data_IF_265892791877
#
_entry.id   IF_265892791877
#
_cell.length_a   1.000
_cell.length_b   1.000
_cell.length_c   1.000
_cell.angle_alpha   90.00
_cell.angle_beta   90.00
_cell.angle_gamma   90.00
#
_symmetry.space_group_name_H-M   'P 1'
#
loop_
_entity.id
_entity.type
_entity.pdbx_description
1 polymer ?
#
# COMPACT_ATOMS: atom_id res chain seq x y z
N UNK A 1 -9.47 24.30 -10.82
CA UNK A 1 -9.47 23.43 -12.21
C UNK A 1 -8.21 24.79 -12.95
N UNK A 2 -8.77 26.62 -12.91
CA UNK A 2 -8.09 27.64 -13.04
C UNK A 2 -6.26 27.29 -12.66
N UNK A 3 -6.17 27.09 -11.32
CA UNK A 3 -4.27 27.06 -10.96
C UNK A 3 -3.78 25.66 -11.75
N UNK A 4 -4.20 24.89 -12.20
CA UNK A 4 -3.44 23.91 -12.81
C UNK A 4 -3.04 24.29 -14.35
N UNK A 5 -4.40 24.83 -14.92
CA UNK A 5 -4.16 25.73 -16.41
C UNK A 5 -3.11 27.07 -16.35
N UNK A 6 -3.18 27.47 -14.94
CA UNK A 6 -2.22 28.48 -14.83
C UNK A 6 -0.77 28.14 -14.93
N UNK A 7 -0.34 26.46 -14.18
CA UNK A 7 1.09 26.01 -14.04
C UNK A 7 1.46 25.16 -15.23
N UNK A 8 0.43 24.86 -16.42
CA UNK A 8 0.79 23.59 -16.96
C UNK A 8 0.72 22.43 -16.91
N UNK A 9 0.02 22.05 -15.89
CA UNK A 9 -0.05 20.80 -15.22
C UNK A 9 -1.62 20.11 -14.76
N UNK A 10 -1.24 18.89 -15.34
CA UNK A 10 -2.98 17.86 -15.18
C UNK A 10 -3.74 17.89 -13.91
N UNK A 11 -4.91 18.32 -13.90
CA UNK A 11 -5.95 18.70 -13.03
C UNK A 11 -5.18 17.75 -11.83
N UNK A 12 -4.94 16.17 -11.83
CA UNK A 12 -4.91 15.08 -10.96
C UNK A 12 -3.58 15.06 -10.16
N UNK A 13 -2.33 16.31 -10.91
CA UNK A 13 -1.14 16.49 -10.41
C UNK A 13 -1.74 17.42 -9.39
N UNK A 14 -2.51 18.41 -9.30
CA UNK A 14 -2.25 19.40 -7.73
C UNK A 14 -3.17 19.18 -7.11
N UNK A 15 -3.00 19.19 -5.72
CA UNK A 15 -3.83 18.78 -4.82
C UNK A 15 -3.50 20.37 -3.86
N UNK A 16 -4.88 20.72 -3.50
CA UNK A 16 -4.61 21.48 -1.99
C UNK A 16 -5.23 21.29 -0.93
N UNK A 17 -4.14 21.69 -0.44
CA UNK A 17 -3.43 21.75 1.45
C UNK A 17 -3.47 22.90 1.90
N UNK A 18 -4.04 22.80 2.93
CA UNK A 18 -4.24 24.44 3.78
C UNK A 18 -3.40 23.52 5.27
N UNK A 19 -2.03 24.57 5.01
CA UNK A 19 -1.17 24.32 6.42
C UNK A 19 -1.36 24.63 7.59
N UNK A 20 -2.26 24.88 7.47
CA UNK A 20 -3.24 25.59 9.23
C UNK A 20 -3.58 24.25 9.29
N UNK A 21 -4.85 23.72 8.61
CA UNK A 21 -5.54 22.96 8.98
C UNK A 21 -4.53 21.19 9.35
N UNK A 22 -3.91 21.10 8.59
CA UNK A 22 -3.03 20.05 8.33
C UNK A 22 -2.12 20.28 10.54
N UNK A 23 -1.44 21.98 10.43
CA UNK A 23 -0.90 21.93 11.79
C UNK A 23 -2.15 21.69 12.99
N UNK A 24 -3.26 21.94 12.55
CA UNK A 24 -4.37 21.66 13.68
C UNK A 24 -4.60 20.41 14.19
N UNK A 25 -4.56 19.57 13.07
CA UNK A 25 -5.16 17.88 12.95
C UNK A 25 -3.68 17.51 13.71
N UNK A 26 -2.26 17.45 13.61
CA UNK A 26 -1.04 16.76 14.35
C UNK A 26 -1.63 16.94 16.09
N UNK A 27 -2.29 18.16 16.74
CA UNK A 27 -2.67 18.24 17.63
C UNK A 27 -3.27 17.66 18.33
N UNK A 28 -4.35 17.07 17.73
CA UNK A 28 -5.20 16.13 17.85
C UNK A 28 -5.61 15.10 17.70
N UNK A 29 -6.55 14.30 18.95
CA UNK A 29 -6.44 12.79 18.62
C UNK A 29 -7.19 12.09 17.28
N UNK A 30 -6.58 10.96 17.25
CA UNK A 30 -7.38 10.47 15.77
C UNK A 30 -8.98 10.30 15.38
N UNK A 31 -9.75 10.66 16.85
CA UNK A 31 -10.71 10.51 16.93
C UNK A 31 -11.70 11.67 16.65
N UNK A 32 -10.56 13.01 17.19
CA UNK A 32 -11.10 14.14 16.63
C UNK A 32 -11.00 14.93 15.32
N UNK A 33 -9.61 14.44 15.23
CA UNK A 33 -9.18 14.84 13.62
C UNK A 33 -10.29 14.29 12.69
N UNK A 34 -10.77 12.94 12.87
CA UNK A 34 -11.95 12.55 12.24
C UNK A 34 -12.99 13.66 12.07
N UNK A 35 -13.70 13.95 13.54
CA UNK A 35 -14.48 15.17 13.90
C UNK A 35 -14.40 16.37 12.94
N UNK A 36 -13.21 16.59 13.14
CA UNK A 36 -12.81 17.82 12.78
C UNK A 36 -12.95 17.64 11.12
N UNK A 37 -12.36 16.57 10.34
CA UNK A 37 -12.06 16.41 8.97
C UNK A 37 -13.61 16.73 8.54
N UNK A 38 -14.38 15.84 9.05
CA UNK A 38 -16.14 16.08 9.06
C UNK A 38 -16.56 17.23 8.77
N UNK A 39 -16.22 18.13 9.78
CA UNK A 39 -17.25 19.17 10.25
C UNK A 39 -16.23 20.36 8.89
N UNK A 40 -15.15 19.89 8.08
CA UNK A 40 -14.76 21.08 7.40
C UNK A 40 -15.64 19.88 5.80
N UNK A 41 -16.37 19.20 5.97
CA UNK A 41 -16.45 18.45 4.59
C UNK A 41 -15.57 17.80 3.93
N UNK A 42 -14.28 17.20 4.37
CA UNK A 42 -13.36 16.37 3.57
C UNK A 42 -13.27 15.03 4.81
N UNK A 43 -12.82 14.37 3.78
CA UNK A 43 -12.62 12.97 4.22
C UNK A 43 -11.51 12.32 4.90
N UNK A 44 -10.34 13.00 3.90
CA UNK A 44 -8.68 12.90 4.21
C UNK A 44 -7.77 14.14 4.55
N UNK A 45 -6.83 14.28 4.98
CA UNK A 45 -6.18 15.11 5.43
C UNK A 45 -5.38 15.61 3.96
N UNK A 46 -4.87 16.64 3.89
CA UNK A 46 -4.70 17.09 2.89
C UNK A 46 -3.30 16.32 2.65
N UNK A 47 -2.24 16.14 4.04
CA UNK A 47 -1.17 15.24 3.76
C UNK A 47 -1.65 13.90 3.50
N UNK A 48 -2.14 13.32 3.44
CA UNK A 48 -2.44 11.68 3.53
C UNK A 48 -2.76 11.88 1.82
N UNK A 49 -3.83 12.89 1.44
CA UNK A 49 -3.67 12.66 -0.36
C UNK A 49 -2.60 13.34 -0.55
N UNK A 50 -1.76 14.05 -0.31
CA UNK A 50 -0.13 14.23 -0.67
C UNK A 50 0.56 13.07 -1.48
N UNK A 51 0.45 11.91 0.10
CA UNK A 51 1.41 10.94 0.19
C UNK A 51 1.39 10.16 -0.81
N UNK A 52 -0.60 9.68 -1.06
CA UNK A 52 -0.98 8.44 -1.87
C UNK A 52 -0.29 9.08 -3.04
N UNK A 53 -0.91 10.53 -3.67
CA UNK A 53 -0.55 11.30 -5.07
C UNK A 53 1.03 10.95 -5.25
N UNK A 54 1.95 11.24 -4.16
CA UNK A 54 3.24 10.99 -4.49
C UNK A 54 3.84 9.51 -4.31
N UNK A 55 2.90 8.48 -3.75
CA UNK A 55 3.28 7.20 -4.15
C UNK A 55 2.80 7.10 -5.58
N UNK A 56 1.59 6.89 -6.37
CA UNK A 56 1.15 6.96 -7.62
C UNK A 56 2.12 7.58 -8.47
N UNK A 57 2.38 8.67 -8.28
CA UNK A 57 3.79 9.50 -8.70
C UNK A 57 5.12 9.05 -9.26
N UNK A 58 5.71 8.52 -8.19
CA UNK A 58 6.87 8.13 -7.94
C UNK A 58 6.51 6.15 -8.80
N UNK A 59 5.06 5.97 -9.20
CA UNK A 59 4.75 5.00 -9.68
C UNK A 59 5.32 3.68 -8.90
N UNK A 60 4.80 3.70 -7.58
CA UNK A 60 5.01 2.74 -6.19
C UNK A 60 3.72 1.61 -6.17
N UNK A 61 4.18 0.69 -5.46
CA UNK A 61 2.92 -0.36 -4.52
C UNK A 61 3.02 -0.44 -3.31
N UNK A 62 2.56 -1.11 -2.53
CA UNK A 62 2.69 -1.61 -1.20
C UNK A 62 2.14 -2.95 -1.70
N UNK A 63 2.79 -3.89 -0.87
CA UNK A 63 2.29 -5.56 -0.62
C UNK A 63 2.24 -5.62 0.78
N UNK A 64 2.01 -6.31 1.59
CA UNK A 64 1.40 -6.95 2.39
C UNK A 64 1.94 -7.82 2.92
N UNK A 65 3.39 -8.43 4.19
CA UNK A 65 3.48 -9.38 5.16
C UNK A 65 2.44 -9.58 6.18
N UNK A 66 2.18 -10.57 5.96
CA UNK A 66 1.09 -11.18 7.61
C UNK A 66 1.43 -12.11 8.39
N UNK A 67 2.28 -12.36 9.14
CA UNK A 67 2.49 -13.17 10.07
C UNK A 67 1.81 -13.50 11.66
N UNK A 68 2.17 -14.52 12.37
CA UNK A 68 1.84 -14.15 13.82
C UNK A 68 2.81 -13.13 14.93
N UNK A 69 3.92 -12.99 14.19
CA UNK A 69 4.96 -12.36 14.97
C UNK A 69 4.65 -11.14 14.22
N UNK A 70 4.67 -10.52 13.06
CA UNK A 70 4.89 -9.68 12.63
C UNK A 70 4.02 -9.15 11.21
N UNK A 71 3.33 -7.96 11.50
CA UNK A 71 2.61 -7.57 10.27
C UNK A 71 2.84 -6.34 9.47
N UNK A 72 3.19 -6.37 8.63
CA UNK A 72 4.36 -4.64 7.53
C UNK A 72 3.80 -4.69 5.94
N UNK A 73 3.72 -3.41 5.90
CA UNK A 73 3.55 -2.76 4.48
C UNK A 73 5.26 -2.81 3.59
N UNK A 74 5.01 -3.65 2.75
CA UNK A 74 6.80 -3.31 2.30
C UNK A 74 6.43 -2.26 0.55
N UNK A 75 7.21 -1.55 0.41
CA UNK A 75 7.26 -0.44 -0.50
C UNK A 75 7.76 -0.90 -2.02
N UNK A 76 7.36 -1.38 -2.89
CA UNK A 76 8.06 -1.73 -4.39
C UNK A 76 7.66 -0.61 -5.71
N UNK A 77 8.45 -0.98 -6.38
CA UNK A 77 7.71 -0.44 -7.54
C UNK A 77 7.07 -1.38 -8.34
N UNK A 78 6.01 -0.64 -9.09
CA UNK A 78 4.81 -0.79 -10.04
C UNK A 78 5.71 -1.97 -11.06
N UNK A 79 4.92 -3.11 -11.19
CA UNK A 79 5.64 -4.20 -11.55
C UNK A 79 6.59 -4.34 -11.41
N UNK A 80 6.90 -4.82 -10.23
CA UNK A 80 8.14 -5.51 -9.27
C UNK A 80 7.41 -7.35 -9.41
N UNK A 81 8.94 -7.67 -9.76
CA UNK A 81 8.45 -9.55 -9.98
C UNK A 81 8.42 -9.50 -8.20
N UNK A 82 7.52 -10.76 -7.92
CA UNK A 82 7.31 -11.76 -6.80
C UNK A 82 9.09 -11.62 -5.66
N UNK A 83 10.36 -12.47 -7.22
CA UNK A 83 11.53 -12.78 -6.84
C UNK A 83 12.17 -11.07 -6.10
N UNK A 84 12.22 -10.30 -6.83
CA UNK A 84 12.62 -8.96 -6.63
C UNK A 84 12.33 -8.12 -5.20
N UNK A 85 10.77 -8.63 -5.03
CA UNK A 85 10.02 -7.69 -3.43
C UNK A 85 10.39 -9.00 -2.79
N UNK A 86 10.77 -9.82 -2.46
CA UNK A 86 11.20 -10.86 -1.44
C UNK A 86 12.27 -10.71 -1.28
N UNK A 87 13.45 -10.07 -2.02
CA UNK A 87 14.53 -9.22 -2.01
C UNK A 87 14.88 -7.64 -1.21
N UNK A 88 13.48 -7.26 -1.24
CA UNK A 88 13.48 -6.06 -0.36
C UNK A 88 13.06 -6.86 0.99
N UNK A 89 12.51 -7.63 1.54
CA UNK A 89 12.79 -8.06 2.88
C UNK A 89 14.01 -8.73 3.12
N UNK A 90 14.83 -9.52 2.57
CA UNK A 90 15.69 -9.86 2.82
C UNK A 90 16.61 -10.38 1.19
N UNK A 91 17.97 -9.74 1.31
CA UNK A 91 18.75 -10.00 0.42
C UNK A 91 19.08 -11.51 -0.58
N UNK A 92 19.24 -12.28 0.58
CA UNK A 92 19.31 -13.62 0.56
C UNK A 92 17.75 -14.75 0.05
N UNK A 93 16.98 -13.98 0.06
CA UNK A 93 15.24 -14.16 -0.51
C UNK A 93 14.99 -14.30 -1.98
N UNK A 94 16.48 -13.60 -2.87
CA UNK A 94 16.60 -13.62 -4.47
C UNK A 94 17.01 -14.93 -4.56
N UNK A 95 18.07 -15.59 -4.21
CA UNK A 95 18.95 -16.60 -4.62
C UNK A 95 17.60 -17.83 -3.91
N UNK A 96 16.88 -17.87 -2.88
CA UNK A 96 16.38 -18.80 -2.37
C UNK A 96 15.31 -18.55 -2.26
N UNK A 97 14.57 -17.81 -3.62
CA UNK A 97 12.90 -17.66 -3.63
C UNK A 97 12.58 -19.16 -4.20
N UNK A 98 11.29 -20.01 -3.95
CA UNK A 98 10.76 -20.28 -4.35
C UNK A 98 9.16 -20.52 -4.73
N UNK A 99 8.65 -19.90 -4.56
CA UNK A 99 7.20 -19.20 -4.15
C UNK A 99 6.59 -18.07 -3.86
N UNK A 100 5.58 -18.09 -4.18
CA UNK A 100 5.04 -16.57 -3.09
C UNK A 100 3.27 -16.90 -3.41
N UNK A 101 2.87 -17.75 -1.47
CA UNK A 101 1.79 -17.41 -1.92
C UNK A 101 1.11 -16.17 -1.10
N UNK A 102 -0.13 -15.98 -2.97
CA UNK A 102 -0.53 -14.58 -2.44
C UNK A 102 -1.74 -14.63 -2.84
N UNK A 103 -2.47 -13.48 -1.56
CA UNK A 103 -3.89 -13.43 -0.96
C UNK A 103 -4.47 -11.99 -1.72
N UNK A 104 -5.29 -11.64 -2.20
CA UNK A 104 -6.12 -10.14 -1.81
C UNK A 104 -6.43 -9.74 -1.18
N UNK A 105 -6.47 -8.27 -0.78
CA UNK A 105 -6.68 -8.03 0.81
C UNK A 105 -7.78 -8.06 1.10
N UNK A 106 -8.57 -7.85 0.54
CA UNK A 106 -10.42 -7.70 0.81
C UNK A 106 -10.44 -9.41 1.45
N UNK A 107 -10.08 -10.56 0.67
CA UNK A 107 -10.03 -11.77 0.88
C UNK A 107 -9.52 -12.45 2.32
N UNK A 108 -8.35 -11.74 2.41
CA UNK A 108 -7.56 -11.81 3.58
C UNK A 108 -8.26 -11.37 4.77
N UNK A 109 -8.44 -10.14 4.45
CA UNK A 109 -9.30 -9.55 6.11
C UNK A 109 -10.17 -10.08 6.49
N UNK A 110 -10.76 -10.83 5.67
CA UNK A 110 -12.47 -11.72 5.94
C UNK A 110 -11.96 -13.17 6.28
N UNK A 111 -11.03 -14.26 5.92
CA UNK A 111 -10.70 -15.08 5.61
C UNK A 111 -9.52 -15.46 6.47
N UNK A 112 -8.43 -14.59 6.52
CA UNK A 112 -7.12 -14.76 7.46
C UNK A 112 -6.37 -16.09 5.95
N UNK A 113 -5.40 -16.65 6.35
CA UNK A 113 -4.35 -17.32 6.10
C UNK A 113 -5.02 -18.88 5.68
N UNK A 114 -5.41 -19.73 6.79
CA UNK A 114 -6.19 -20.70 7.18
C UNK A 114 -7.28 -20.63 5.95
N UNK A 115 -8.65 -20.25 6.06
CA UNK A 115 -9.46 -20.11 5.55
C UNK A 115 -9.17 -19.96 3.87
N UNK A 116 -8.68 -18.59 3.83
CA UNK A 116 -8.24 -18.22 2.52
C UNK A 116 -8.19 -19.54 1.50
N UNK A 117 -6.82 -20.33 2.15
CA UNK A 117 -6.40 -21.45 1.36
C UNK A 117 -8.01 -22.45 1.04
N UNK A 118 -8.24 -22.87 2.18
CA UNK A 118 -8.98 -23.92 2.16
C UNK A 118 -10.52 -23.14 0.99
N UNK A 119 -10.63 -22.22 0.95
CA UNK A 119 -11.54 -21.48 0.08
C UNK A 119 -11.13 -21.59 -1.35
N UNK A 120 -9.62 -21.55 -1.56
CA UNK A 120 -8.88 -21.85 -2.74
C UNK A 120 -8.86 -20.25 -3.68
N UNK A 121 -8.72 -19.37 -2.36
CA UNK A 121 -8.47 -17.96 -2.18
C UNK A 121 -6.69 -17.10 -2.67
N UNK A 122 -6.32 -18.17 -1.96
CA UNK A 122 -4.40 -18.29 -2.25
C UNK A 122 -3.99 -18.72 -3.38
N UNK A 123 -3.13 -18.53 -4.45
CA UNK A 123 -2.97 -18.31 -5.76
C UNK A 123 -0.99 -18.40 -4.66
N UNK A 124 -0.86 -19.96 -5.66
CA UNK A 124 0.71 -20.05 -5.55
C UNK A 124 1.42 -19.45 -6.81
N UNK A 125 2.42 -18.28 -6.75
CA UNK A 125 2.53 -17.83 -8.28
C UNK A 125 4.30 -17.68 -8.03
N UNK A 126 4.64 -17.86 -9.46
CA UNK A 126 6.14 -18.31 -9.86
C UNK A 126 7.02 -16.70 -9.46
N UNK A 127 8.20 -16.61 -9.75
CA UNK A 127 9.33 -15.86 -9.53
C UNK A 127 9.15 -14.59 -11.02
N UNK A 128 8.18 -14.93 -11.55
CA UNK A 128 8.13 -13.89 -12.03
C UNK A 128 6.62 -13.37 -12.21
N UNK A 129 5.93 -13.47 -10.98
CA UNK A 129 4.73 -12.93 -11.36
C UNK A 129 4.70 -11.33 -10.76
N UNK A 130 3.79 -10.55 -11.43
CA UNK A 130 4.18 -8.58 -10.54
C UNK A 130 2.90 -8.76 -9.87
N UNK A 131 3.31 -8.73 -8.84
CA UNK A 131 2.91 -8.12 -7.60
C UNK A 131 1.80 -6.96 -7.77
N UNK A 132 0.43 -7.46 -7.31
CA UNK A 132 -0.41 -5.72 -7.06
C UNK A 132 -0.45 -5.31 -5.97
N UNK A 133 -0.81 -3.99 -6.19
CA UNK A 133 -1.09 -2.98 -5.04
C UNK A 133 -1.68 -3.38 -4.01
N UNK A 134 -1.93 -3.59 -2.52
CA UNK A 134 -2.52 -4.27 -1.46
C UNK A 134 -2.40 -5.97 -1.22
N UNK A 135 -1.52 -6.57 -2.51
CA UNK A 135 -1.40 -7.77 -2.13
C UNK A 135 -0.92 -8.74 -0.87
N UNK A 136 -1.18 -9.45 -0.01
CA UNK A 136 -0.85 -10.21 1.20
C UNK A 136 -0.20 -11.65 0.41
N UNK A 137 1.50 -11.43 0.81
CA UNK A 137 2.28 -12.27 0.60
C UNK A 137 2.39 -13.22 1.61
N UNK A 138 3.00 -14.37 0.97
CA UNK A 138 3.73 -15.23 2.14
C UNK A 138 4.89 -15.87 1.00
N UNK A 139 6.86 -15.23 1.11
CA UNK A 139 7.29 -15.68 0.51
C UNK A 139 7.33 -17.73 0.91
N UNK A 140 7.79 -18.28 -0.13
CA UNK A 140 8.65 -19.78 0.80
C UNK A 140 9.95 -19.35 -0.15
N UNK A 141 10.96 -19.67 0.87
CA UNK A 141 12.02 -19.15 1.11
C UNK A 141 12.93 -20.90 1.39
N UNK A 142 13.87 -21.24 -0.03
CA UNK A 142 14.18 -22.56 0.00
C UNK A 142 15.90 -22.37 1.28
N UNK A 143 16.09 -23.10 1.98
CA UNK A 143 17.26 -23.21 2.81
C UNK A 143 18.37 -23.52 1.86
#
# INVERSE_FOLDING_TARGET
MKFAQEVDLHSHQVIAISAKVESELTSLSESDQKTYLVSLGVKESGLERLITKAFETLGLITFLTAGVKEVRAWTVPKNSRAQDAAGVIHTDFVKNFIKADVVDYKDFISLGWKRAREEGKVRSEGKDYILQDGEVVEFKIGS
#
